data_IF_036576053769
#
_entry.id   IF_036576053769
#
_cell.length_a   1.000
_cell.length_b   1.000
_cell.length_c   1.000
_cell.angle_alpha   90.00
_cell.angle_beta   90.00
_cell.angle_gamma   90.00
#
_symmetry.space_group_name_H-M   'P 1'
#
loop_
_entity.id
_entity.type
_entity.pdbx_description
1 polymer ?
#
# COMPACT_ATOMS: atom_id res chain seq x y z
N UNK A 1 -10.59 -25.48 -12.95
CA UNK A 1 -9.60 -24.50 -13.27
C UNK A 1 -9.20 -23.52 -13.11
N UNK A 2 -9.79 -22.65 -14.40
CA UNK A 2 -9.76 -21.30 -14.99
C UNK A 2 -11.06 -20.08 -13.66
N UNK A 3 -11.91 -20.73 -13.30
CA UNK A 3 -12.51 -19.89 -12.22
C UNK A 3 -11.76 -20.17 -11.33
N UNK A 4 -11.15 -20.89 -10.65
CA UNK A 4 -10.22 -21.09 -9.70
C UNK A 4 -8.46 -19.73 -9.60
N UNK A 5 -8.45 -20.05 -11.01
CA UNK A 5 -7.00 -19.13 -10.84
C UNK A 5 -7.43 -17.86 -11.12
N UNK A 6 -8.80 -17.32 -11.65
CA UNK A 6 -9.43 -15.70 -11.88
C UNK A 6 -9.51 -15.52 -10.40
N UNK A 7 -10.44 -16.77 -9.42
CA UNK A 7 -10.62 -16.11 -7.79
C UNK A 7 -9.29 -16.12 -7.19
N UNK A 8 -8.11 -16.69 -7.02
CA UNK A 8 -7.22 -17.05 -6.77
C UNK A 8 -6.28 -15.67 -6.90
N UNK A 9 -6.46 -15.03 -8.65
CA UNK A 9 -6.05 -13.75 -8.90
C UNK A 9 -6.43 -12.25 -8.43
N UNK A 10 -8.06 -12.68 -8.19
CA UNK A 10 -8.53 -11.25 -7.26
C UNK A 10 -7.97 -10.98 -6.02
N UNK A 11 -8.01 -12.23 -5.14
CA UNK A 11 -7.56 -12.73 -4.18
C UNK A 11 -6.54 -11.82 -3.59
N UNK A 12 -5.59 -11.85 -4.33
CA UNK A 12 -4.03 -12.07 -4.60
C UNK A 12 -3.83 -10.46 -4.62
N UNK A 13 -4.53 -9.74 -5.62
CA UNK A 13 -4.79 -8.30 -5.50
C UNK A 13 -5.56 -7.76 -4.35
N UNK A 14 -6.02 -8.06 -4.10
CA UNK A 14 -6.99 -7.71 -2.76
C UNK A 14 -6.07 -7.84 -1.80
N UNK A 15 -5.22 -8.62 -1.50
CA UNK A 15 -4.50 -8.93 -0.61
C UNK A 15 -2.84 -8.03 -0.48
N UNK A 16 -2.87 -7.88 -1.44
CA UNK A 16 -1.72 -6.34 -1.97
C UNK A 16 -2.18 -5.47 -1.78
N UNK A 17 -3.71 -4.71 -2.19
CA UNK A 17 -4.15 -3.59 -2.01
C UNK A 17 -4.16 -3.17 -0.53
N UNK A 18 -4.78 -4.24 0.30
CA UNK A 18 -4.66 -4.30 1.70
C UNK A 18 -3.14 -3.71 2.18
N UNK A 19 -2.02 -4.57 2.33
CA UNK A 19 -0.64 -4.35 2.51
C UNK A 19 -0.47 -2.81 2.04
N UNK A 20 -0.78 -2.41 1.31
CA UNK A 20 -0.69 -1.12 0.46
C UNK A 20 -0.97 0.48 1.41
N UNK A 21 -2.33 0.06 1.68
CA UNK A 21 -3.24 0.75 2.56
C UNK A 21 -2.43 0.53 3.94
N UNK A 22 -2.36 -0.61 3.94
CA UNK A 22 -1.61 -0.38 5.85
C UNK A 22 -0.33 0.24 6.04
N UNK A 23 0.28 0.49 5.13
CA UNK A 23 1.61 1.16 5.07
C UNK A 23 1.44 2.56 4.65
N UNK A 24 0.04 3.00 3.60
CA UNK A 24 0.04 4.14 4.11
C UNK A 24 -1.05 5.03 4.79
N UNK A 25 -1.16 4.09 5.54
CA UNK A 25 -1.81 4.51 7.37
C UNK A 25 -3.20 5.23 6.72
N UNK A 26 -4.56 4.51 5.69
CA UNK A 26 -5.51 4.32 4.96
C UNK A 26 -6.23 3.57 5.59
N UNK A 27 -7.76 3.69 6.02
CA UNK A 27 -8.49 2.70 6.81
C UNK A 27 -9.09 1.86 5.66
N UNK A 28 -9.37 0.52 6.14
CA UNK A 28 -9.11 -0.50 5.47
C UNK A 28 -10.35 -0.85 4.81
N UNK A 29 -11.61 0.32 4.61
CA UNK A 29 -12.77 0.09 3.60
C UNK A 29 -12.14 0.74 2.79
N UNK A 30 -11.04 1.53 2.58
CA UNK A 30 -10.37 2.03 1.41
C UNK A 30 -9.97 0.81 -0.01
N UNK A 31 -10.25 -0.55 0.27
CA UNK A 31 -9.96 -1.75 -0.59
C UNK A 31 -10.73 -1.83 -1.50
N UNK A 32 -11.92 -1.18 -1.50
CA UNK A 32 -13.32 -1.14 -2.63
C UNK A 32 -12.63 -0.24 -3.62
N UNK A 33 -11.74 1.04 -3.47
CA UNK A 33 -11.02 1.89 -4.68
C UNK A 33 -10.28 1.31 -4.98
N UNK A 34 -9.49 -0.05 -4.90
CA UNK A 34 -7.87 -0.69 -6.12
C UNK A 34 -8.96 -1.85 -7.09
N UNK A 35 -10.06 -1.76 -6.45
CA UNK A 35 -10.92 -2.47 -7.88
C UNK A 35 -10.99 -1.58 -8.71
N UNK A 36 -11.12 -0.22 -8.92
CA UNK A 36 -10.84 0.89 -10.05
C UNK A 36 -8.93 0.76 -10.42
N UNK A 37 -9.13 0.57 -11.44
CA UNK A 37 -7.71 0.78 -12.42
C UNK A 37 -7.11 1.60 -11.94
N UNK A 38 -8.07 3.19 -12.37
CA UNK A 38 -7.75 4.45 -12.60
C UNK A 38 -7.02 4.62 -10.82
N UNK A 39 -7.46 4.34 -10.32
CA UNK A 39 -7.23 4.46 -8.71
C UNK A 39 -5.74 3.63 -8.07
N UNK A 40 -5.46 2.75 -9.27
CA UNK A 40 -3.83 2.18 -8.88
C UNK A 40 -3.08 2.74 -9.21
N UNK A 41 -3.30 3.53 -10.63
CA UNK A 41 -2.27 4.53 -11.11
C UNK A 41 -1.88 5.84 -10.01
N UNK A 42 -3.08 6.30 -9.50
CA UNK A 42 -2.85 7.25 -8.81
C UNK A 42 -2.00 6.77 -7.11
N UNK A 43 -2.61 5.48 -6.68
CA UNK A 43 -1.53 5.30 -5.64
C UNK A 43 -0.07 4.80 -6.04
N UNK A 44 0.48 4.40 -7.22
CA UNK A 44 1.95 4.41 -7.93
C UNK A 44 2.06 5.94 -7.65
N UNK A 45 1.61 6.94 -8.23
CA UNK A 45 1.71 8.35 -8.08
C UNK A 45 2.02 8.27 -6.89
N UNK A 46 1.00 8.73 -6.41
CA UNK A 46 0.87 8.63 -4.73
C UNK A 46 2.28 8.42 -4.20
N UNK A 47 2.59 6.78 -4.16
CA UNK A 47 3.60 5.93 -3.62
C UNK A 47 4.89 6.68 -4.61
N UNK A 48 5.14 7.36 -5.55
CA UNK A 48 6.08 7.71 -6.21
C UNK A 48 6.60 9.56 -5.54
N UNK A 49 5.36 9.99 -4.86
CA UNK A 49 5.61 11.08 -4.57
C UNK A 49 5.79 11.49 -2.95
N UNK A 50 4.95 10.40 -2.65
CA UNK A 50 5.52 10.10 -1.03
C UNK A 50 6.43 9.77 -0.32
N UNK A 51 6.61 11.06 0.11
CA UNK A 51 8.21 11.04 0.54
C UNK A 51 8.39 9.88 2.08
N UNK A 52 8.97 8.84 1.41
CA UNK A 52 9.77 7.95 2.82
C UNK A 52 9.66 8.52 3.66
N UNK A 53 9.18 8.06 5.18
CA UNK A 53 9.53 7.99 6.42
C UNK A 53 10.64 7.49 6.28
N UNK A 54 11.72 8.09 6.53
CA UNK A 54 12.79 7.56 6.76
C UNK A 54 13.56 8.63 7.97
N UNK A 55 12.14 7.67 9.40
CA UNK A 55 13.29 7.70 10.40
C UNK A 55 14.51 7.32 11.11
N UNK A 56 15.53 8.54 10.23
CA UNK A 56 17.03 8.55 11.41
C UNK A 56 16.70 9.42 12.43
N UNK A 57 16.17 8.70 13.55
CA UNK A 57 16.19 9.09 15.09
C UNK A 57 17.85 9.54 14.51
N UNK A 58 18.08 10.39 15.10
CA UNK A 58 19.41 11.07 15.27
C UNK A 58 19.67 10.98 16.88
N UNK A 59 20.24 9.37 17.23
CA UNK A 59 20.85 9.36 18.34
C UNK A 59 22.25 10.61 18.68
N UNK A 60 21.77 11.59 18.65
CA UNK A 60 22.53 13.02 19.20
C UNK A 60 22.44 13.56 20.65
N UNK A 61 23.09 13.04 21.21
CA UNK A 61 23.94 13.55 22.42
C UNK A 61 23.48 13.36 23.68
N UNK A 62 24.03 12.01 24.50
CA UNK A 62 23.72 12.62 26.03
C UNK A 62 25.03 11.53 25.58
N UNK A 63 26.00 12.02 25.74
CA UNK A 63 27.26 12.55 25.91
C UNK A 63 28.41 13.79 26.45
N UNK A 64 28.01 14.60 27.67
CA UNK A 64 28.44 14.50 28.53
C UNK A 64 28.26 15.13 30.14
#
# INVERSE_FOLDING_TARGET
MEITLIIAFGLFILWLGTKILDKAGIPRYWVFTLLIPVVNIIMIWIFAFSRWQNNKSPHLSDNN
#
